data_IF_181435039539
#
_entry.id   IF_181435039539
#
_cell.length_a   1.000
_cell.length_b   1.000
_cell.length_c   1.000
_cell.angle_alpha   90.00
_cell.angle_beta   90.00
_cell.angle_gamma   90.00
#
_symmetry.space_group_name_H-M   'P 1'
#
loop_
_entity.id
_entity.type
_entity.pdbx_description
1 polymer ?
#
# COMPACT_ATOMS: atom_id res chain seq x y z
N UNK A 1 2.24 -3.32 -10.19
CA UNK A 1 1.76 -2.35 -11.55
C UNK A 1 1.47 -0.69 -10.56
N UNK A 2 1.39 -0.60 -9.28
CA UNK A 2 1.01 0.50 -8.27
C UNK A 2 1.52 1.26 -8.51
N UNK A 3 2.85 1.46 -7.78
CA UNK A 3 3.97 2.68 -8.35
C UNK A 3 4.07 3.20 -9.85
N UNK A 4 4.04 1.96 -10.63
CA UNK A 4 3.43 2.78 -12.36
C UNK A 4 2.38 3.67 -12.36
N UNK A 5 1.00 3.33 -11.37
CA UNK A 5 0.06 4.11 -11.76
C UNK A 5 0.59 4.97 -10.85
N UNK A 6 0.65 5.55 -9.61
CA UNK A 6 1.79 6.47 -9.15
C UNK A 6 2.14 7.61 -9.78
N UNK A 7 3.13 6.92 -10.62
CA UNK A 7 3.91 7.77 -11.37
C UNK A 7 3.33 8.48 -12.27
N UNK A 8 2.60 7.97 -12.83
CA UNK A 8 1.38 8.65 -14.29
C UNK A 8 0.70 9.30 -13.52
N UNK A 9 -0.40 9.13 -12.13
CA UNK A 9 -0.91 10.34 -11.72
C UNK A 9 0.11 11.55 -11.15
N UNK A 10 1.25 11.40 -10.61
CA UNK A 10 2.26 12.75 -10.64
C UNK A 10 2.71 13.15 -11.65
N UNK A 11 2.37 13.08 -13.27
CA UNK A 11 2.92 13.46 -14.33
C UNK A 11 1.80 14.13 -14.85
N UNK A 12 0.24 13.56 -14.47
CA UNK A 12 -1.25 14.45 -14.65
C UNK A 12 -1.37 15.61 -13.75
N UNK A 13 -0.31 15.94 -12.53
CA UNK A 13 -0.22 16.67 -11.83
C UNK A 13 -1.25 16.67 -10.37
N UNK A 14 -1.28 15.55 -9.91
CA UNK A 14 -2.04 15.25 -8.84
C UNK A 14 -0.81 15.06 -7.64
N UNK A 15 -0.77 15.60 -6.74
CA UNK A 15 0.61 15.97 -5.48
C UNK A 15 0.63 14.46 -4.91
N UNK A 16 0.56 13.38 -5.56
CA UNK A 16 0.40 11.76 -4.68
C UNK A 16 2.14 11.80 -4.07
N UNK A 17 2.35 11.53 -2.94
CA UNK A 17 3.44 11.66 -2.42
C UNK A 17 3.78 9.56 -2.24
N UNK A 18 2.83 9.01 -2.45
CA UNK A 18 3.04 7.74 -1.66
C UNK A 18 1.81 7.40 -1.88
N UNK A 19 1.75 5.51 -1.30
CA UNK A 19 0.32 5.48 -1.01
C UNK A 19 0.93 3.74 0.43
N UNK A 20 -0.49 3.37 0.71
CA UNK A 20 0.14 2.23 1.63
C UNK A 20 -1.04 1.56 1.25
N UNK A 21 -0.55 0.05 2.00
CA UNK A 21 -1.52 -1.23 1.77
C UNK A 21 -2.23 -1.27 2.89
N UNK A 22 -3.54 -1.31 2.82
CA UNK A 22 -4.56 -1.31 3.96
C UNK A 22 -5.02 -2.77 4.11
N UNK A 23 -4.80 -3.74 4.69
CA UNK A 23 -4.06 -3.20 6.61
C UNK A 23 -3.01 -4.52 6.45
N UNK A 24 -2.40 -4.25 7.76
CA UNK A 24 -1.41 -4.53 7.75
C UNK A 24 -1.42 -6.27 8.65
N UNK A 25 -2.10 -6.31 9.21
CA UNK A 25 -2.88 -7.62 9.63
C UNK A 25 -4.18 -7.92 9.28
N UNK A 26 -4.17 -9.36 8.91
CA UNK A 26 -5.80 -10.10 8.90
C UNK A 26 -6.54 -9.55 9.65
N UNK A 27 -8.10 -9.23 8.94
CA UNK A 27 -8.94 -8.62 9.92
C UNK A 27 -9.75 -9.53 10.59
N UNK A 28 -10.71 -9.25 11.93
CA UNK A 28 -11.21 -10.08 12.22
C UNK A 28 -12.75 -9.31 11.96
N UNK A 29 -14.09 -10.39 11.30
CA UNK A 29 -15.41 -9.82 11.41
C UNK A 29 -15.87 -8.83 10.47
N UNK A 30 -14.53 -8.64 9.56
CA UNK A 30 -15.09 -7.91 8.48
C UNK A 30 -15.81 -8.34 7.26
N UNK A 31 -16.25 -9.23 7.22
CA UNK A 31 -17.01 -9.79 6.66
C UNK A 31 -18.85 -9.34 7.21
N UNK A 32 -19.11 -9.14 8.29
CA UNK A 32 -20.24 -8.37 8.67
C UNK A 32 -20.21 -7.13 8.91
N UNK A 33 -19.30 -6.26 8.48
CA UNK A 33 -18.50 -5.19 9.09
C UNK A 33 -18.60 -4.35 9.98
N UNK A 34 -18.01 -5.36 11.11
CA UNK A 34 -17.78 -5.37 12.56
C UNK A 34 -18.96 -5.40 13.36
N UNK A 35 -20.20 -6.20 13.06
CA UNK A 35 -21.33 -5.88 13.45
C UNK A 35 -21.70 -7.31 14.34
N UNK A 36 -20.93 -7.92 14.32
CA UNK A 36 -21.20 -9.57 14.88
C UNK A 36 -19.76 -9.86 15.36
N UNK A 37 -19.79 -10.30 16.39
CA UNK A 37 -18.54 -11.07 17.24
C UNK A 37 -18.89 -12.43 16.81
N UNK A 38 -18.38 -13.08 15.60
CA UNK A 38 -18.42 -14.06 15.30
C UNK A 38 -16.55 -15.12 15.55
N UNK A 39 -15.83 -14.06 15.69
CA UNK A 39 -14.40 -14.31 15.42
C UNK A 39 -13.74 -14.98 14.00
N UNK A 40 -14.45 -13.94 12.67
CA UNK A 40 -13.92 -15.02 11.06
C UNK A 40 -12.85 -14.36 10.84
N UNK A 41 -11.52 -14.98 11.37
CA UNK A 41 -10.44 -14.29 10.28
C UNK A 41 -10.78 -14.04 8.33
N UNK A 42 -10.47 -12.95 8.09
CA UNK A 42 -10.42 -12.36 7.18
C UNK A 42 -8.85 -12.16 6.23
N UNK A 43 -7.90 -13.34 5.55
CA UNK A 43 -7.06 -13.08 5.42
C UNK A 43 -6.39 -12.15 4.44
N UNK A 44 -6.92 -10.64 4.49
CA UNK A 44 -6.83 -9.50 3.80
C UNK A 44 -5.68 -8.83 3.82
N UNK A 45 -4.45 -9.18 5.04
CA UNK A 45 -3.48 -8.27 5.77
C UNK A 45 -2.31 -8.56 4.87
N UNK A 46 -1.32 -7.99 5.13
CA UNK A 46 0.19 -8.21 4.97
C UNK A 46 0.69 -9.11 5.32
N UNK A 47 0.06 -9.35 6.91
CA UNK A 47 0.34 -10.41 7.80
C UNK A 47 -0.93 -11.19 8.57
N UNK A 48 -0.77 -12.50 8.68
CA UNK A 48 -1.71 -13.29 9.22
C UNK A 48 -1.50 -12.82 11.32
N UNK A 49 -2.37 -13.38 11.59
CA UNK A 49 -2.55 -12.89 13.35
C UNK A 49 -2.07 -13.30 14.32
N UNK A 50 -0.61 -14.53 13.65
CA UNK A 50 0.42 -14.42 14.47
C UNK A 50 1.88 -13.69 13.14
N UNK A 51 1.79 -13.31 13.10
CA UNK A 51 2.69 -11.80 11.90
C UNK A 51 3.41 -12.84 11.38
N UNK A 52 2.95 -12.99 10.69
CA UNK A 52 3.88 -14.45 9.31
C UNK A 52 3.43 -13.58 8.19
N UNK A 53 4.22 -13.27 7.51
CA UNK A 53 4.03 -12.66 6.18
C UNK A 53 3.12 -13.56 5.24
N UNK A 54 2.13 -13.02 4.69
CA UNK A 54 1.24 -13.34 3.35
C UNK A 54 1.77 -13.01 2.04
N UNK A 55 1.82 -14.16 1.43
CA UNK A 55 1.92 -13.82 -0.29
C UNK A 55 1.68 -12.58 -0.54
N UNK A 56 0.90 -12.08 -0.12
CA UNK A 56 0.56 -10.49 -0.51
C UNK A 56 1.89 -9.84 -0.01
N UNK A 57 1.98 -9.86 1.23
CA UNK A 57 3.09 -8.95 2.08
C UNK A 57 4.72 -9.25 1.56
N UNK A 58 4.51 -10.72 0.59
CA UNK A 58 5.88 -10.74 0.17
C UNK A 58 5.88 -9.91 -0.96
N UNK A 59 5.25 -10.09 -2.16
CA UNK A 59 4.98 -9.07 -3.19
C UNK A 59 5.00 -7.52 -2.84
N UNK A 60 4.16 -7.01 -1.69
CA UNK A 60 4.43 -5.59 -1.43
C UNK A 60 5.86 -5.04 -1.33
N UNK A 61 6.43 -6.25 0.18
CA UNK A 61 8.17 -6.12 0.00
C UNK A 61 9.01 -6.01 -1.32
N UNK A 62 8.31 -6.85 -2.02
CA UNK A 62 9.51 -6.69 -3.64
C UNK A 62 9.44 -5.48 -4.32
N UNK A 63 7.73 -5.35 -4.25
CA UNK A 63 7.45 -3.67 -4.92
C UNK A 63 8.08 -2.64 -4.30
N UNK A 64 8.15 -2.74 -3.16
CA UNK A 64 8.75 -1.37 -2.76
C UNK A 64 10.34 -1.63 -2.46
N UNK A 65 11.14 -2.96 -2.55
CA UNK A 65 12.27 -2.83 -2.89
C UNK A 65 12.71 -2.32 -4.08
N UNK A 66 11.82 -2.70 -5.23
CA UNK A 66 12.14 -2.19 -6.59
C UNK A 66 12.00 -0.96 -6.76
N UNK A 67 11.46 -0.19 -6.31
CA UNK A 67 10.67 1.03 -6.60
C UNK A 67 11.89 1.94 -5.90
N UNK A 68 12.31 1.77 -4.07
CA UNK A 68 12.88 2.56 -3.45
C UNK A 68 14.06 3.62 -4.05
N UNK A 69 14.40 2.99 -5.09
CA UNK A 69 15.70 3.72 -5.51
C UNK A 69 15.26 4.81 -6.78
N UNK A 70 13.98 4.71 -7.36
CA UNK A 70 13.65 5.16 -8.43
C UNK A 70 12.70 6.77 -7.73
N UNK A 71 12.09 6.38 -6.91
CA UNK A 71 11.61 7.41 -5.71
C UNK A 71 12.16 8.93 -5.16
N UNK A 72 13.45 8.96 -4.48
CA UNK A 72 14.21 9.65 -4.34
C UNK A 72 14.68 10.80 -5.18
N UNK A 73 14.76 10.09 -6.69
CA UNK A 73 15.01 11.18 -7.72
C UNK A 73 13.78 11.96 -8.23
N UNK A 74 12.84 12.30 -7.82
CA UNK A 74 11.82 12.77 -7.89
C UNK A 74 11.34 13.97 -7.45
N UNK A 75 12.60 14.86 -6.21
CA UNK A 75 12.68 15.65 -5.73
C UNK A 75 11.99 17.08 -6.15
N UNK A 76 11.02 17.49 -5.60
CA UNK A 76 9.94 18.57 -6.95
C UNK A 76 10.67 19.78 -6.52
N UNK A 77 11.90 19.80 -7.16
CA UNK A 77 12.02 21.24 -7.65
C UNK A 77 11.85 22.02 -8.71
N UNK A 78 10.78 22.39 -8.86
CA UNK A 78 10.35 23.35 -9.98
C UNK A 78 8.94 23.10 -10.67
N UNK A 79 8.42 24.29 -10.04
CA UNK A 79 6.85 24.14 -10.37
C UNK A 79 5.77 25.26 -9.60
N UNK A 80 6.54 26.41 -8.97
CA UNK A 80 6.16 27.66 -8.71
C UNK A 80 6.97 28.54 -9.26
N UNK A 81 6.32 29.36 -10.14
CA UNK A 81 6.39 31.03 -10.72
C UNK A 81 7.26 30.47 -12.17
N UNK A 82 7.34 31.30 -13.11
CA UNK A 82 6.59 32.69 -13.50
C UNK A 82 5.37 33.10 -13.69
#
# INVERSE_FOLDING_TARGET
KEWANVHRLKQDGVPIVGFTWYSLQDQVDWDTGLREDNGNVNPLGLCNLDRNINPVGHAYKKLISQWRETLPTESSVLGICP
#
